data_IF_530477544715
#
_entry.id   IF_530477544715
#
_cell.length_a   1.000
_cell.length_b   1.000
_cell.length_c   1.000
_cell.angle_alpha   90.00
_cell.angle_beta   90.00
_cell.angle_gamma   90.00
#
_symmetry.space_group_name_H-M   'P 1'
#
loop_
_entity.id
_entity.type
_entity.pdbx_description
1 polymer ?
#
# COMPACT_ATOMS: atom_id res chain seq x y z
N UNK A 1 10.03 20.21 -17.01
CA UNK A 1 9.25 19.60 -16.11
C UNK A 1 8.02 19.33 -15.68
N UNK A 2 6.88 18.20 -16.04
CA UNK A 2 5.59 18.01 -15.90
C UNK A 2 5.40 17.61 -14.33
N UNK A 3 4.44 18.38 -14.07
CA UNK A 3 3.83 18.58 -12.58
C UNK A 3 3.38 16.97 -12.38
N UNK A 4 4.29 16.03 -11.66
CA UNK A 4 3.72 14.93 -11.14
C UNK A 4 2.54 15.03 -10.04
N UNK A 5 1.50 14.78 -10.21
CA UNK A 5 0.53 14.39 -8.70
C UNK A 5 0.87 13.13 -8.08
N UNK A 6 1.19 13.33 -6.55
CA UNK A 6 1.28 12.17 -6.23
C UNK A 6 -0.84 11.66 -6.05
N UNK A 7 -1.67 12.43 -6.32
CA UNK A 7 -3.16 12.07 -5.01
C UNK A 7 -3.20 10.88 -6.54
N UNK A 8 -3.72 9.57 -5.91
CA UNK A 8 -4.04 8.69 -6.67
C UNK A 8 -4.72 7.05 -5.73
N UNK A 9 -5.33 6.19 -6.31
CA UNK A 9 -6.10 5.66 -5.59
C UNK A 9 -5.52 4.10 -6.74
N UNK A 10 -5.32 2.97 -5.70
CA UNK A 10 -5.34 1.99 -6.47
C UNK A 10 -5.80 0.63 -5.59
N UNK A 11 -6.44 -0.01 -6.45
CA UNK A 11 -7.55 -1.22 -5.46
C UNK A 11 -6.78 -2.71 -6.60
N UNK A 12 -5.90 -3.65 -5.65
CA UNK A 12 -5.69 -5.18 -6.24
C UNK A 12 -6.04 -5.63 -5.24
N UNK A 13 -6.64 -6.87 -6.01
CA UNK A 13 -7.30 -8.27 -5.21
C UNK A 13 -7.03 -9.30 -5.97
N UNK A 14 -6.92 -10.27 -5.09
CA UNK A 14 -6.75 -11.53 -5.39
C UNK A 14 -6.85 -13.09 -4.68
N UNK A 15 -6.33 -14.12 -4.62
CA UNK A 15 -6.83 -15.36 -4.17
C UNK A 15 -5.86 -16.54 -4.31
N UNK A 16 -5.77 -16.94 -3.32
CA UNK A 16 -4.98 -18.16 -2.96
C UNK A 16 -5.34 -19.68 -2.33
N UNK A 17 -6.33 -20.64 -2.66
CA UNK A 17 -6.79 -21.52 -2.31
C UNK A 17 -7.72 -20.79 -1.75
N UNK A 18 -7.92 -21.27 -0.38
CA UNK A 18 -9.45 -19.87 0.37
C UNK A 18 -9.11 -18.91 1.06
N UNK A 19 -7.84 -18.19 0.24
CA UNK A 19 -7.28 -16.98 0.72
C UNK A 19 -8.05 -16.32 -0.32
N UNK A 20 -8.71 -14.85 0.24
CA UNK A 20 -8.48 -14.07 -0.50
C UNK A 20 -8.30 -12.85 -0.19
N UNK A 21 -7.72 -11.73 -0.96
CA UNK A 21 -6.87 -10.73 -0.04
C UNK A 21 -7.40 -9.24 -1.55
N UNK A 22 -6.82 -8.37 -0.50
CA UNK A 22 -7.38 -6.68 -1.17
C UNK A 22 -5.96 -6.26 -0.65
N UNK A 23 -5.65 -5.58 -1.74
CA UNK A 23 -4.20 -4.11 -1.13
C UNK A 23 -5.25 -3.14 -1.84
N UNK A 24 -5.54 -2.15 -0.91
CA UNK A 24 -5.71 -0.84 -1.05
C UNK A 24 -4.82 -0.03 -0.70
N UNK A 25 -4.61 1.44 -1.97
CA UNK A 25 -3.38 2.03 -1.90
C UNK A 25 -4.36 4.17 -1.92
N UNK A 26 -3.95 4.72 -1.62
CA UNK A 26 -4.03 6.12 -1.38
C UNK A 26 -2.67 7.49 -1.52
N UNK A 27 -2.89 7.76 -2.09
CA UNK A 27 -1.91 8.79 -2.01
C UNK A 27 -2.11 10.23 -2.02
N UNK A 28 -1.49 11.30 -1.85
CA UNK A 28 -1.94 12.28 -2.17
C UNK A 28 -0.44 13.37 -1.90
N UNK A 29 -0.72 14.84 -2.46
CA UNK A 29 0.43 15.29 -2.32
C UNK A 29 1.11 15.47 -1.02
N UNK A 30 2.55 15.37 -1.06
CA UNK A 30 3.45 15.43 0.51
C UNK A 30 4.60 15.88 0.00
N UNK A 31 5.47 17.08 0.85
CA UNK A 31 6.61 17.50 0.82
C UNK A 31 7.94 16.49 0.61
N UNK A 32 7.82 15.47 1.92
CA UNK A 32 8.44 13.97 2.33
C UNK A 32 7.80 12.85 1.76
N UNK A 33 8.22 11.84 1.83
CA UNK A 33 7.68 10.54 1.70
C UNK A 33 7.18 9.89 3.08
N UNK A 34 5.53 10.55 3.53
CA UNK A 34 5.21 9.68 4.63
C UNK A 34 4.30 8.21 4.25
N UNK A 35 4.56 6.95 5.08
CA UNK A 35 4.08 5.93 4.58
C UNK A 35 3.05 5.40 5.82
N UNK A 36 2.29 5.01 5.92
CA UNK A 36 1.27 4.99 6.37
C UNK A 36 0.41 3.46 6.10
N UNK A 37 1.11 2.21 6.91
CA UNK A 37 0.34 0.81 6.59
C UNK A 37 -0.63 0.63 7.41
N UNK A 38 -1.63 0.18 7.32
CA UNK A 38 -2.89 -1.17 7.94
C UNK A 38 -2.73 -2.58 7.15
N UNK A 39 -2.32 -3.37 8.25
CA UNK A 39 -1.94 -4.67 8.03
C UNK A 39 -2.64 -5.62 9.26
N UNK A 40 -3.33 -6.56 8.36
CA UNK A 40 -3.70 -7.53 9.16
C UNK A 40 -2.76 -8.24 10.33
N UNK A 41 -3.54 -8.68 11.72
CA UNK A 41 -2.86 -9.33 12.70
C UNK A 41 -1.97 -10.84 11.53
N UNK A 42 -0.55 -10.77 12.23
CA UNK A 42 0.21 -12.07 12.00
C UNK A 42 0.88 -11.53 10.24
N UNK A 43 0.75 -9.96 10.00
CA UNK A 43 1.35 -9.82 8.76
C UNK A 43 2.02 -8.44 9.10
N UNK A 44 2.80 -8.00 10.21
CA UNK A 44 3.71 -7.13 10.14
C UNK A 44 4.97 -7.11 9.33
N UNK A 45 5.45 -8.18 9.12
CA UNK A 45 6.88 -8.24 8.97
C UNK A 45 6.81 -8.08 7.15
N UNK A 46 5.22 -7.51 6.70
CA UNK A 46 5.32 -6.99 5.49
C UNK A 46 5.52 -5.72 5.73
N UNK A 47 5.72 -4.32 6.88
CA UNK A 47 5.77 -3.22 6.78
C UNK A 47 7.46 -2.96 6.33
N UNK A 48 8.66 -3.80 6.20
CA UNK A 48 9.94 -3.45 5.82
C UNK A 48 9.98 -3.08 4.89
N UNK A 49 9.05 -4.36 4.09
CA UNK A 49 9.20 -4.66 2.49
C UNK A 49 8.88 -3.48 1.45
N UNK A 50 7.08 -3.68 2.16
CA UNK A 50 6.16 -2.58 1.98
C UNK A 50 6.81 -0.97 1.68
N UNK A 51 7.61 -0.53 2.90
CA UNK A 51 8.76 0.85 3.04
C UNK A 51 10.10 0.72 1.82
N UNK A 52 10.35 -0.54 1.98
CA UNK A 52 11.40 -0.31 0.96
C UNK A 52 11.15 -0.42 -0.54
N UNK A 53 10.27 -0.67 -1.14
CA UNK A 53 9.30 -1.06 -2.21
C UNK A 53 8.61 0.20 -2.51
N UNK A 54 8.23 1.12 -1.60
CA UNK A 54 7.57 2.48 -2.01
C UNK A 54 8.67 3.15 -2.22
N UNK A 55 10.07 3.41 -0.67
CA UNK A 55 11.10 4.25 -1.36
C UNK A 55 11.80 4.23 -2.50
N UNK A 56 11.46 2.94 -3.32
CA UNK A 56 12.35 2.85 -4.30
C UNK A 56 11.41 3.35 -5.98
N UNK A 57 10.03 3.67 -5.64
CA UNK A 57 9.33 4.35 -6.33
C UNK A 57 8.70 5.46 -6.39
N UNK A 58 9.01 6.05 -5.07
CA UNK A 58 8.50 7.27 -4.83
C UNK A 58 9.26 8.29 -3.93
N UNK A 59 9.60 9.42 -4.31
CA UNK A 59 10.17 10.57 -3.84
C UNK A 59 9.41 11.44 -2.46
N UNK A 60 8.18 11.40 -2.68
CA UNK A 60 7.54 12.20 -1.91
C UNK A 60 6.05 12.07 -1.95
N UNK A 61 4.92 12.11 -1.31
CA UNK A 61 3.58 12.20 -0.91
C UNK A 61 3.47 11.58 0.36
N UNK A 62 2.15 11.47 0.55
CA UNK A 62 1.57 10.28 2.04
C UNK A 62 1.07 9.00 1.20
N UNK A 63 1.64 8.62 1.69
CA UNK A 63 0.76 7.09 1.29
C UNK A 63 0.36 6.58 2.30
N UNK A 64 -1.30 6.24 2.01
CA UNK A 64 -1.90 4.86 3.20
C UNK A 64 -1.97 3.46 2.08
N UNK A 65 -1.41 2.58 3.22
CA UNK A 65 -1.22 0.84 2.39
C UNK A 65 -1.92 0.36 3.09
N UNK A 66 -3.14 -0.20 2.76
CA UNK A 66 -4.21 -0.96 3.33
C UNK A 66 -3.87 -2.72 2.78
N UNK A 67 -3.50 -3.72 3.70
CA UNK A 67 -4.08 -5.09 3.34
C UNK A 67 -5.20 -5.37 4.08
N UNK A 68 -6.28 -6.17 3.63
CA UNK A 68 -7.43 -6.87 3.96
C UNK A 68 -6.97 -8.03 3.66
N UNK A 69 -7.26 -9.58 4.42
CA UNK A 69 -7.03 -11.29 4.21
C UNK A 69 -8.00 -11.60 4.69
N UNK A 70 -9.12 -12.20 3.91
CA UNK A 70 -10.32 -12.93 4.55
C UNK A 70 -10.34 -14.25 3.93
N UNK A 71 -10.66 -15.67 4.67
CA UNK A 71 -10.90 -17.03 4.48
C UNK A 71 -12.18 -16.80 4.12
N UNK A 72 -12.57 -17.97 2.90
CA UNK A 72 -13.46 -17.96 2.66
C UNK A 72 -13.89 -19.80 2.65
N UNK A 73 -14.64 -20.04 3.20
CA UNK A 73 -15.29 -21.36 3.22
C UNK A 73 -15.21 -22.42 2.25
#
# INVERSE_FOLDING_TARGET
>A
MTLQSMTGFARVEGSSGRYRWAWELRSVNGKGLDLRTRLPQGHEALETDIRRLAGERLMRGNLQIGLNVTVSE
#
